data_IF_407503854339
#
_entry.id   IF_407503854339
#
_cell.length_a   1.000
_cell.length_b   1.000
_cell.length_c   1.000
_cell.angle_alpha   90.00
_cell.angle_beta   90.00
_cell.angle_gamma   90.00
#
_symmetry.space_group_name_H-M   'P 1'
#
loop_
_entity.id
_entity.type
_entity.pdbx_description
1 polymer ?
#
# COMPACT_ATOMS: atom_id res chain seq x y z
N UNK A 1 -13.31 4.24 42.91
CA UNK A 1 -13.58 3.24 44.03
C UNK A 1 -11.67 3.04 44.56
N UNK A 2 -11.58 3.58 45.18
CA UNK A 2 -10.26 3.35 46.27
C UNK A 2 -8.62 3.10 45.63
N UNK A 3 -7.85 3.73 46.04
CA UNK A 3 -6.88 4.05 47.08
C UNK A 3 -6.15 2.98 47.18
N UNK A 4 -4.22 3.10 47.01
CA UNK A 4 -3.62 4.10 48.41
C UNK A 4 -2.19 4.29 48.10
N UNK A 5 -1.73 5.52 47.42
CA UNK A 5 -1.15 6.27 48.74
C UNK A 5 0.30 5.73 49.78
N UNK A 6 0.86 6.08 49.78
CA UNK A 6 1.91 5.90 51.05
C UNK A 6 3.20 5.02 50.87
N UNK A 7 4.62 5.17 50.70
CA UNK A 7 4.94 6.18 52.40
C UNK A 7 5.69 6.99 51.63
N UNK A 8 6.18 8.11 52.74
CA UNK A 8 7.59 8.60 52.71
C UNK A 8 7.81 7.69 53.67
N UNK A 9 9.53 8.09 54.39
CA UNK A 9 9.82 8.14 55.56
C UNK A 9 11.43 8.50 55.12
N UNK A 10 11.68 9.12 55.99
CA UNK A 10 12.97 10.01 56.88
C UNK A 10 14.00 9.33 57.36
N UNK A 11 15.31 9.36 56.83
CA UNK A 11 16.21 9.16 58.41
C UNK A 11 17.11 10.00 58.25
N UNK A 12 17.09 10.97 58.96
CA UNK A 12 18.24 11.79 59.53
C UNK A 12 18.84 11.05 60.63
N UNK A 13 20.12 11.53 60.22
CA UNK A 13 21.34 10.99 61.23
C UNK A 13 22.89 12.19 61.29
N UNK A 14 22.74 13.02 61.51
CA UNK A 14 24.14 13.33 62.09
C UNK A 14 25.18 12.94 62.53
N UNK A 15 26.30 12.88 62.11
CA UNK A 15 27.68 13.28 62.67
C UNK A 15 28.71 13.08 62.51
N UNK A 16 29.66 13.99 62.20
CA UNK A 16 31.04 13.91 62.50
C UNK A 16 31.89 14.81 62.09
N UNK A 17 32.20 16.10 62.50
CA UNK A 17 33.56 16.72 61.65
C UNK A 17 34.79 16.00 60.96
N UNK A 18 35.73 15.73 60.33
CA UNK A 18 37.04 16.22 60.34
C UNK A 18 37.46 16.77 59.21
N UNK A 19 38.25 18.56 59.48
CA UNK A 19 39.01 18.93 58.13
C UNK A 19 39.88 17.79 57.53
N UNK A 20 40.43 17.61 57.09
CA UNK A 20 41.70 17.54 56.37
C UNK A 20 41.78 18.42 54.73
N UNK A 21 42.99 19.57 55.15
CA UNK A 21 43.11 20.03 54.33
C UNK A 21 44.27 19.48 53.27
N UNK A 22 43.43 18.65 52.13
CA UNK A 22 44.46 18.38 50.90
C UNK A 22 44.21 19.00 50.07
N UNK A 23 45.12 20.21 49.42
CA UNK A 23 45.04 20.67 47.89
C UNK A 23 44.70 20.03 46.79
N UNK A 24 44.04 19.35 46.69
CA UNK A 24 43.62 19.00 45.01
C UNK A 24 43.34 19.90 43.43
N UNK A 25 44.49 20.06 42.91
CA UNK A 25 44.33 21.24 42.00
C UNK A 25 43.35 20.29 41.26
N UNK A 26 42.06 20.97 40.93
CA UNK A 26 41.25 20.54 39.34
C UNK A 26 42.30 20.35 38.38
N UNK A 27 42.22 18.94 37.92
CA UNK A 27 42.44 18.72 36.73
C UNK A 27 41.41 19.20 35.53
N UNK A 28 42.03 19.73 34.75
CA UNK A 28 40.85 20.42 33.53
C UNK A 28 40.23 19.22 32.98
N UNK A 29 39.56 19.02 32.71
CA UNK A 29 38.95 17.97 31.46
C UNK A 29 39.64 18.16 30.03
N UNK A 30 41.15 17.47 29.35
CA UNK A 30 41.16 17.07 28.54
C UNK A 30 40.69 17.14 27.66
N UNK A 31 40.92 18.13 26.36
CA UNK A 31 39.79 18.29 25.54
C UNK A 31 39.77 17.15 24.42
N UNK A 32 40.27 16.30 24.40
CA UNK A 32 40.24 15.00 24.14
C UNK A 32 38.74 13.97 23.96
N UNK A 33 37.93 14.39 25.52
CA UNK A 33 36.71 14.10 25.35
C UNK A 33 35.38 14.90 24.88
N UNK A 34 35.37 16.11 24.22
CA UNK A 34 34.88 16.54 23.92
C UNK A 34 34.66 16.72 22.55
N UNK A 35 35.98 16.48 21.78
CA UNK A 35 35.97 15.86 20.23
C UNK A 35 35.31 14.58 20.15
N UNK A 36 35.58 13.26 21.08
CA UNK A 36 35.13 12.26 20.62
C UNK A 36 33.00 12.13 21.07
N UNK A 37 33.02 12.69 21.94
CA UNK A 37 31.33 13.70 22.07
C UNK A 37 30.40 14.12 20.80
N UNK A 38 31.79 14.89 20.22
CA UNK A 38 31.29 15.53 18.91
C UNK A 38 31.21 14.61 17.81
N UNK A 39 32.32 13.56 17.40
CA UNK A 39 31.81 12.50 16.77
C UNK A 39 31.14 11.52 16.73
N UNK A 40 31.00 11.29 18.18
CA UNK A 40 29.99 10.19 18.31
C UNK A 40 28.03 10.73 17.81
N UNK A 41 28.56 11.89 18.35
CA UNK A 41 26.91 12.59 18.02
C UNK A 41 26.65 12.89 16.47
N UNK A 42 27.60 13.00 15.80
CA UNK A 42 27.69 13.15 14.52
C UNK A 42 27.26 11.78 13.83
N UNK A 43 27.81 10.88 14.32
CA UNK A 43 27.96 9.51 13.71
C UNK A 43 26.56 8.88 14.11
N UNK A 44 26.03 9.52 15.31
CA UNK A 44 24.64 9.05 15.92
C UNK A 44 23.30 9.91 14.76
N UNK A 45 23.74 10.81 14.45
CA UNK A 45 22.62 11.68 13.29
C UNK A 45 22.96 11.25 12.01
N UNK A 46 24.45 11.06 11.51
CA UNK A 46 24.56 10.40 10.41
C UNK A 46 23.33 8.96 10.01
N UNK A 47 23.40 7.75 10.92
CA UNK A 47 22.83 6.87 11.63
C UNK A 47 21.21 6.82 11.40
N UNK A 48 20.93 7.92 11.94
CA UNK A 48 19.63 8.57 12.20
C UNK A 48 18.95 9.12 10.56
N UNK A 49 20.15 9.67 10.23
CA UNK A 49 19.11 10.33 8.49
C UNK A 49 19.29 8.78 7.63
N UNK A 50 20.30 7.71 7.61
CA UNK A 50 20.14 6.67 7.23
C UNK A 50 18.98 5.96 7.73
N UNK A 51 18.11 5.63 8.88
CA UNK A 51 17.37 4.87 8.90
C UNK A 51 16.15 5.29 8.77
N UNK A 52 16.01 7.01 8.06
CA UNK A 52 14.82 7.08 7.20
C UNK A 52 13.91 6.91 5.89
N UNK A 53 15.13 6.20 5.48
CA UNK A 53 14.27 5.43 3.74
C UNK A 53 12.98 5.19 3.85
N UNK A 54 12.10 5.22 3.51
CA UNK A 54 10.75 5.05 3.64
C UNK A 54 11.25 3.85 3.08
N UNK A 55 10.56 2.67 3.94
CA UNK A 55 10.21 1.53 2.81
C UNK A 55 9.52 1.61 1.94
N UNK A 56 9.21 1.85 1.00
CA UNK A 56 8.04 1.61 -0.38
C UNK A 56 7.42 0.60 -0.16
N UNK A 57 6.29 0.35 0.01
CA UNK A 57 5.62 -0.82 0.44
C UNK A 57 5.09 -0.99 -1.67
N UNK A 58 4.99 -2.09 -2.29
CA UNK A 58 5.04 -2.34 -3.67
C UNK A 58 3.69 -1.39 -3.88
N UNK A 59 3.35 -0.53 -4.61
CA UNK A 59 2.44 0.31 -4.81
C UNK A 59 1.91 0.17 -6.36
N UNK A 60 0.31 0.02 -6.59
CA UNK A 60 0.18 -0.16 -7.98
C UNK A 60 -0.22 1.65 -8.14
N UNK A 61 0.44 1.91 -9.53
CA UNK A 61 0.49 3.12 -9.87
C UNK A 61 -0.46 3.09 -11.05
N UNK A 62 -1.93 3.93 -11.26
CA UNK A 62 -2.56 3.81 -12.56
C UNK A 62 -2.38 4.82 -13.09
N UNK A 63 -1.60 4.24 -14.58
CA UNK A 63 -0.60 5.45 -15.82
C UNK A 63 -1.41 5.91 -16.41
N UNK A 64 -2.68 5.17 -16.88
CA UNK A 64 -3.59 5.50 -17.75
C UNK A 64 -5.04 5.27 -17.41
N UNK A 65 -6.03 6.18 -17.54
CA UNK A 65 -7.63 5.77 -17.65
C UNK A 65 -8.38 6.54 -18.16
N UNK A 66 -9.05 5.86 -19.06
CA UNK A 66 -10.09 6.58 -20.01
C UNK A 66 -11.63 5.68 -20.42
N UNK A 67 -12.39 6.78 -20.61
CA UNK A 67 -13.40 6.30 -20.98
C UNK A 67 -14.11 6.74 -22.39
N UNK A 68 -14.24 5.98 -23.55
CA UNK A 68 -14.50 6.17 -24.67
C UNK A 68 -16.48 5.83 -24.68
N UNK A 69 -16.96 6.20 -25.68
CA UNK A 69 -18.64 5.87 -25.72
C UNK A 69 -17.95 4.81 -27.09
N UNK A 70 -19.19 4.04 -27.49
CA UNK A 70 -18.80 2.77 -27.87
C UNK A 70 -20.20 2.36 -28.47
N UNK A 71 -20.61 1.72 -29.43
CA UNK A 71 -22.03 1.26 -29.75
C UNK A 71 -22.61 0.43 -29.14
N UNK A 72 -21.71 -0.81 -28.07
CA UNK A 72 -22.26 -1.52 -27.23
C UNK A 72 -22.27 -0.78 -25.46
N UNK A 73 -22.28 0.74 -25.55
CA UNK A 73 -21.72 1.18 -24.19
C UNK A 73 -20.56 2.28 -23.98
N UNK A 74 -19.90 2.55 -22.85
CA UNK A 74 -18.87 3.01 -22.05
C UNK A 74 -17.92 2.20 -22.15
N UNK A 75 -16.55 2.59 -22.64
CA UNK A 75 -15.69 1.25 -22.63
C UNK A 75 -14.75 2.31 -21.68
N UNK A 76 -14.18 1.27 -20.64
CA UNK A 76 -13.12 1.81 -20.05
C UNK A 76 -11.84 1.39 -20.44
N UNK A 77 -10.97 2.05 -20.33
CA UNK A 77 -9.75 1.93 -20.72
C UNK A 77 -8.21 1.78 -19.88
N UNK A 78 -7.75 1.01 -19.46
CA UNK A 78 -6.96 1.58 -18.00
C UNK A 78 -5.53 0.96 -18.50
N UNK A 79 -4.45 1.49 -17.92
CA UNK A 79 -3.29 0.89 -17.64
C UNK A 79 -2.74 1.47 -16.35
N UNK A 80 -1.91 0.33 -16.01
CA UNK A 80 -1.12 -0.04 -14.78
C UNK A 80 0.56 0.09 -14.76
N UNK A 81 1.08 -0.01 -13.29
CA UNK A 81 2.96 0.21 -13.68
C UNK A 81 2.65 -0.38 -12.10
N UNK A 82 2.84 -1.68 -12.23
CA UNK A 82 3.32 -2.10 -10.36
C UNK A 82 4.15 -3.66 -10.71
N UNK A 83 5.11 -3.59 -9.85
CA UNK A 83 5.65 -5.08 -9.63
C UNK A 83 5.27 -6.27 -8.68
N UNK A 84 5.44 -7.04 -8.64
CA UNK A 84 5.11 -8.34 -7.47
C UNK A 84 6.35 -8.06 -6.65
N UNK A 85 5.67 -7.63 -5.35
CA UNK A 85 7.09 -8.29 -4.28
C UNK A 85 7.56 -9.47 -4.63
N UNK A 86 8.65 -10.11 -3.52
CA UNK A 86 9.27 -11.18 -3.59
C UNK A 86 8.16 -12.14 -2.94
N UNK A 87 7.22 -11.93 -2.09
CA UNK A 87 6.48 -12.47 -0.92
C UNK A 87 5.45 -12.96 -1.64
N UNK A 88 5.26 -11.91 -2.46
CA UNK A 88 3.89 -12.36 -4.02
C UNK A 88 4.45 -13.38 -5.08
N UNK A 89 5.39 -13.16 -5.24
CA UNK A 89 6.47 -14.11 -6.59
C UNK A 89 6.30 -15.02 -5.67
N UNK A 90 7.30 -15.59 -4.61
CA UNK A 90 6.97 -16.49 -3.86
C UNK A 90 6.26 -17.27 -3.68
N UNK A 91 4.86 -16.79 -3.33
CA UNK A 91 3.30 -18.03 -2.87
C UNK A 91 2.58 -17.88 -4.41
N UNK A 92 2.80 -17.36 -5.16
CA UNK A 92 2.31 -17.49 -6.58
C UNK A 92 3.29 -18.52 -6.93
N UNK A 93 4.74 -18.70 -7.07
CA UNK A 93 5.44 -19.69 -7.76
C UNK A 93 4.88 -21.07 -6.86
N UNK A 94 4.52 -21.20 -5.86
CA UNK A 94 3.76 -22.19 -4.47
C UNK A 94 2.58 -22.86 -5.44
N UNK A 95 1.85 -21.98 -6.44
CA UNK A 95 0.39 -21.95 -6.57
C UNK A 95 -0.30 -21.54 -6.03
N UNK A 96 -0.14 -20.58 -5.22
CA UNK A 96 -1.51 -19.65 -4.32
C UNK A 96 -1.83 -18.88 -5.64
N UNK A 97 -2.88 -18.60 -6.19
CA UNK A 97 -3.56 -17.82 -7.06
C UNK A 97 -3.32 -16.38 -6.51
N UNK A 98 -3.44 -15.24 -6.83
CA UNK A 98 -3.36 -14.22 -7.02
C UNK A 98 -4.36 -13.07 -7.54
N UNK A 99 -5.26 -12.57 -6.94
CA UNK A 99 -6.59 -11.85 -7.51
C UNK A 99 -6.72 -10.18 -7.26
N UNK A 100 -6.59 -9.87 -8.40
CA UNK A 100 -6.48 -8.01 -8.32
C UNK A 100 -7.69 -7.33 -9.10
N UNK A 101 -8.00 -6.77 -8.33
CA UNK A 101 -9.76 -6.48 -8.33
C UNK A 101 -9.45 -4.94 -8.95
N UNK A 102 -10.16 -4.46 -9.89
CA UNK A 102 -10.43 -2.69 -10.49
C UNK A 102 -11.62 -3.04 -10.07
N UNK A 103 -12.25 -2.00 -9.19
CA UNK A 103 -12.94 -1.17 -8.95
C UNK A 103 -13.31 0.30 -9.33
N UNK A 104 -14.57 0.30 -10.41
CA UNK A 104 -15.07 1.40 -10.69
C UNK A 104 -15.93 2.04 -10.20
N UNK A 105 -16.41 3.73 -9.88
CA UNK A 105 -17.17 4.08 -9.46
C UNK A 105 -17.44 5.71 -10.42
N UNK A 106 -18.77 5.52 -10.91
CA UNK A 106 -19.05 6.43 -11.60
C UNK A 106 -20.27 7.59 -10.78
N UNK A 107 -19.91 9.10 -10.61
CA UNK A 107 -20.95 9.12 -9.49
C UNK A 107 -20.91 10.63 -10.41
N UNK A 108 -22.53 10.96 -10.47
CA UNK A 108 -22.82 12.45 -10.94
C UNK A 108 -22.92 13.64 -9.81
N UNK A 109 -22.07 14.42 -9.70
CA UNK A 109 -22.23 15.83 -8.77
C UNK A 109 -23.54 16.09 -8.62
N UNK A 110 -24.17 16.67 -7.45
CA UNK A 110 -25.70 17.35 -7.55
C UNK A 110 -25.29 18.56 -6.56
N UNK A 111 -25.55 20.09 -6.91
CA UNK A 111 -25.35 20.85 -5.94
C UNK A 111 -25.89 21.13 -4.87
N UNK A 112 -26.72 19.90 -4.23
CA UNK A 112 -27.67 20.69 -3.45
C UNK A 112 -28.25 19.20 -2.09
N UNK A 113 -27.34 17.99 -2.46
CA UNK A 113 -27.58 16.81 -1.82
C UNK A 113 -26.32 15.88 -2.06
N UNK A 114 -26.01 14.50 -1.76
CA UNK A 114 -25.25 13.66 -1.76
C UNK A 114 -24.90 13.54 -2.71
N UNK A 115 -23.55 13.44 -3.61
CA UNK A 115 -23.32 12.68 -4.75
C UNK A 115 -24.29 11.64 -5.54
N UNK A 116 -24.68 11.08 -6.63
CA UNK A 116 -25.55 9.75 -7.15
C UNK A 116 -24.38 9.09 -7.93
N UNK A 117 -24.49 8.31 -6.99
CA UNK A 117 -23.72 6.69 -7.28
C UNK A 117 -24.29 6.38 -8.79
N UNK A 118 -24.07 6.63 -10.17
CA UNK A 118 -24.73 5.79 -11.27
C UNK A 118 -24.37 4.91 -11.89
N UNK A 119 -23.13 4.31 -11.35
CA UNK A 119 -22.30 3.14 -11.64
C UNK A 119 -21.35 2.45 -10.64
N UNK A 120 -21.44 1.53 -10.22
CA UNK A 120 -20.71 0.62 -9.63
C UNK A 120 -20.56 -0.65 -10.12
N UNK A 121 -19.22 -0.76 -10.91
CA UNK A 121 -18.48 -1.78 -11.22
C UNK A 121 -16.95 -2.70 -11.06
N UNK A 122 -17.24 -3.90 -10.84
CA UNK A 122 -16.09 -4.55 -10.30
C UNK A 122 -15.57 -5.40 -11.53
N UNK A 123 -14.31 -5.50 -11.42
CA UNK A 123 -13.55 -6.76 -12.80
C UNK A 123 -12.50 -7.29 -12.06
N UNK A 124 -12.08 -8.79 -11.98
CA UNK A 124 -11.12 -9.00 -11.28
C UNK A 124 -10.32 -9.91 -12.11
N UNK A 125 -8.74 -9.66 -11.90
CA UNK A 125 -7.90 -10.52 -12.76
C UNK A 125 -7.01 -12.15 -11.89
N UNK A 126 -7.51 -13.37 -12.35
CA UNK A 126 -6.72 -13.82 -11.44
C UNK A 126 -5.66 -14.07 -12.24
N UNK A 127 -4.24 -14.75 -11.36
CA UNK A 127 -2.53 -15.19 -12.25
C UNK A 127 -2.54 -16.62 -11.04
N UNK A 128 -2.37 -16.95 -11.66
CA UNK A 128 -2.15 -18.25 -10.77
C UNK A 128 -1.11 -19.33 -11.81
N UNK A 129 -0.17 -19.92 -11.19
CA UNK A 129 1.19 -20.84 -11.56
C UNK A 129 0.79 -22.00 -11.36
N UNK A 130 0.72 -23.07 -12.34
CA UNK A 130 0.64 -24.26 -12.79
C UNK A 130 1.73 -25.18 -12.19
N UNK A 131 2.60 -25.84 -11.30
CA UNK A 131 3.90 -26.07 -11.17
C UNK A 131 3.85 -27.62 -11.86
N UNK A 132 3.15 -28.37 -12.14
CA UNK A 132 3.46 -29.36 -13.25
C UNK A 132 3.20 -28.94 -14.59
N UNK A 133 2.92 -28.03 -15.13
CA UNK A 133 3.25 -27.61 -16.07
C UNK A 133 3.78 -26.53 -16.60
N UNK A 134 4.37 -26.13 -15.41
CA UNK A 134 5.51 -24.78 -15.39
C UNK A 134 5.23 -23.92 -16.06
N UNK A 135 3.15 -22.84 -15.95
CA UNK A 135 2.90 -22.05 -16.68
C UNK A 135 1.90 -21.10 -16.01
N UNK A 136 2.27 -20.18 -16.16
CA UNK A 136 1.02 -19.31 -15.44
C UNK A 136 0.36 -18.95 -16.27
N UNK A 137 -0.56 -18.77 -15.83
CA UNK A 137 -2.47 -19.17 -16.12
C UNK A 137 -3.20 -17.76 -15.66
N UNK A 138 -3.52 -16.62 -16.36
CA UNK A 138 -4.47 -15.48 -15.83
C UNK A 138 -6.13 -15.62 -17.00
N UNK A 139 -6.39 -15.60 -16.06
CA UNK A 139 -8.23 -15.76 -16.11
C UNK A 139 -8.99 -14.22 -15.38
N UNK A 140 -9.24 -13.03 -16.63
CA UNK A 140 -10.13 -12.08 -16.38
C UNK A 140 -11.45 -12.92 -16.38
N UNK A 141 -12.32 -12.23 -15.31
CA UNK A 141 -13.61 -12.27 -14.79
C UNK A 141 -14.37 -12.26 -16.35
N UNK A 142 -15.02 -13.51 -16.88
CA UNK A 142 -16.03 -13.60 -18.25
C UNK A 142 -15.47 -13.87 -19.33
N UNK A 143 -14.14 -14.01 -18.85
CA UNK A 143 -13.41 -14.39 -20.19
C UNK A 143 -12.35 -15.56 -20.30
N UNK A 144 -12.03 -16.31 -21.29
CA UNK A 144 -11.39 -17.21 -21.41
C UNK A 144 -10.17 -17.34 -20.61
N UNK A 145 -9.23 -18.39 -19.71
CA UNK A 145 -8.31 -18.32 -19.45
C UNK A 145 -7.32 -18.59 -20.58
N UNK A 146 -6.32 -17.77 -20.62
CA UNK A 146 -4.82 -17.83 -21.43
C UNK A 146 -3.37 -18.09 -20.40
N UNK A 147 -2.82 -18.98 -21.15
CA UNK A 147 -1.34 -19.33 -20.43
C UNK A 147 -0.38 -19.05 -21.01
N UNK A 148 0.54 -18.34 -20.69
CA UNK A 148 1.82 -17.83 -20.57
C UNK A 148 3.07 -18.81 -20.08
N UNK A 149 4.27 -18.96 -20.75
CA UNK A 149 5.16 -19.64 -20.64
C UNK A 149 6.41 -18.92 -19.00
N UNK A 150 6.17 -17.62 -19.00
CA UNK A 150 6.95 -16.62 -17.85
C UNK A 150 5.57 -15.39 -17.43
N UNK A 151 6.40 -15.23 -16.48
CA UNK A 151 5.36 -14.73 -15.04
C UNK A 151 5.20 -12.69 -16.14
N UNK A 152 6.16 -12.43 -16.50
CA UNK A 152 6.09 -11.11 -17.28
C UNK A 152 5.46 -10.98 -18.39
N UNK A 153 5.00 -11.49 -19.32
CA UNK A 153 3.62 -12.58 -20.21
C UNK A 153 2.63 -11.95 -19.21
N UNK A 154 2.85 -12.58 -18.80
CA UNK A 154 0.85 -12.62 -17.82
C UNK A 154 0.77 -11.49 -17.14
N UNK A 155 1.80 -10.80 -16.73
CA UNK A 155 1.87 -9.62 -15.91
C UNK A 155 1.23 -8.43 -16.91
N UNK A 156 2.07 -8.70 -18.22
CA UNK A 156 1.43 -7.62 -19.57
C UNK A 156 -0.09 -7.31 -19.63
N UNK A 157 -0.42 -9.19 -19.18
CA UNK A 157 -2.08 -8.43 -19.17
C UNK A 157 -3.05 -8.30 -18.47
N UNK A 158 -2.48 -8.37 -17.55
CA UNK A 158 -2.93 -7.40 -15.77
C UNK A 158 -2.55 -6.33 -16.33
N UNK A 159 -1.35 -5.46 -16.29
CA UNK A 159 -1.41 -4.07 -16.30
C UNK A 159 -1.76 -3.42 -17.56
N UNK A 160 -2.22 -4.08 -18.67
CA UNK A 160 -2.98 -3.83 -19.89
C UNK A 160 -4.42 -4.60 -19.82
N UNK A 161 -5.38 -4.88 -19.23
CA UNK A 161 -6.19 -5.40 -19.81
C UNK A 161 -6.94 -4.99 -20.58
N UNK A 162 -8.18 -5.80 -21.28
CA UNK A 162 -8.53 -5.29 -22.37
C UNK A 162 -9.93 -4.52 -22.40
N UNK A 163 -9.61 -3.93 -22.94
CA UNK A 163 -10.81 -2.70 -22.62
C UNK A 163 -11.87 -3.10 -22.45
N UNK A 164 -13.32 -2.50 -21.19
CA UNK A 164 -14.03 -3.06 -20.42
C UNK A 164 -15.84 -2.09 -20.99
N UNK A 165 -16.41 -2.83 -21.01
CA UNK A 165 -17.84 -1.71 -21.06
C UNK A 165 -18.00 -1.84 -19.74
N UNK A 166 -18.14 -0.73 -19.04
CA UNK A 166 -18.19 -0.66 -17.56
C UNK A 166 -20.08 0.26 -17.34
N UNK A 167 -20.97 0.56 -18.39
CA UNK A 167 -22.17 0.80 -18.67
C UNK A 167 -22.98 1.08 -19.68
N UNK A 168 -23.76 0.63 -19.59
CA UNK A 168 -24.94 0.53 -21.09
C UNK A 168 -24.63 1.77 -21.54
N UNK A 169 -25.17 2.07 -22.99
CA UNK A 169 -25.12 3.35 -23.55
C UNK A 169 -25.93 4.47 -22.84
N UNK A 170 -27.27 4.40 -22.32
CA UNK A 170 -28.48 4.57 -22.09
C UNK A 170 -28.45 4.57 -20.14
N UNK A 171 -26.95 4.23 -19.59
CA UNK A 171 -26.99 4.59 -18.15
C UNK A 171 -26.78 5.88 -17.75
N UNK A 172 -25.73 6.35 -18.38
CA UNK A 172 -24.66 7.63 -18.37
C UNK A 172 -25.81 8.42 -19.54
N UNK A 173 -26.31 9.89 -19.18
CA UNK A 173 -27.03 10.85 -20.18
C UNK A 173 -25.78 11.82 -20.59
N UNK A 174 -25.81 12.09 -22.25
CA UNK A 174 -25.35 12.98 -22.61
C UNK A 174 -25.34 14.47 -21.94
N UNK A 175 -24.13 15.11 -22.42
CA UNK A 175 -24.13 16.36 -21.50
C UNK A 175 -24.09 16.47 -20.14
N UNK A 176 -24.60 15.42 -19.37
CA UNK A 176 -23.88 15.56 -17.97
C UNK A 176 -22.72 15.15 -17.86
N UNK A 177 -22.34 16.22 -16.79
CA UNK A 177 -20.60 15.46 -16.25
C UNK A 177 -20.45 14.87 -14.87
N UNK A 178 -20.36 13.62 -15.34
CA UNK A 178 -19.72 12.63 -14.27
C UNK A 178 -18.23 12.45 -13.54
N UNK A 179 -17.71 12.24 -12.46
CA UNK A 179 -16.85 11.91 -11.80
C UNK A 179 -16.36 10.58 -11.52
N UNK A 180 -15.30 10.25 -12.45
CA UNK A 180 -15.14 8.93 -12.39
C UNK A 180 -13.90 8.35 -11.73
N UNK A 181 -14.46 7.50 -10.50
CA UNK A 181 -12.98 7.13 -9.35
C UNK A 181 -12.91 5.43 -10.06
N UNK A 182 -11.04 5.50 -9.99
CA UNK A 182 -11.01 4.43 -10.38
C UNK A 182 -10.16 3.78 -9.12
N UNK A 183 -9.77 2.53 -8.91
CA UNK A 183 -9.27 1.65 -8.19
C UNK A 183 -8.77 0.16 -8.36
N UNK A 184 -7.27 -0.28 -8.36
CA UNK A 184 -6.98 -1.88 -7.82
C UNK A 184 -6.43 -2.11 -7.13
N UNK A 185 -6.58 -3.59 -6.77
CA UNK A 185 -6.19 -3.96 -5.49
C UNK A 185 -5.92 -5.05 -5.30
N UNK A 186 -4.68 -5.77 -5.27
CA UNK A 186 -4.83 -6.85 -4.43
C UNK A 186 -5.76 -7.63 -3.36
N UNK A 187 -6.66 -8.50 -3.57
CA UNK A 187 -7.76 -8.90 -2.84
C UNK A 187 -7.89 -10.16 -2.18
N UNK A 188 -7.05 -10.00 -1.29
CA UNK A 188 -7.18 -10.77 -0.23
C UNK A 188 -7.96 -11.62 0.32
N UNK A 189 -9.32 -11.18 0.33
CA UNK A 189 -10.41 -11.75 0.54
C UNK A 189 -10.56 -13.26 -0.03
N UNK A 190 -10.29 -13.21 -1.36
CA UNK A 190 -9.98 -14.46 -2.77
C UNK A 190 -9.23 -15.49 -1.94
N UNK A 191 -7.95 -14.92 -1.65
CA UNK A 191 -6.75 -16.23 -1.27
C UNK A 191 -7.75 -17.22 -0.28
N UNK A 192 -6.83 -18.15 -0.54
CA UNK A 192 -7.24 -19.60 0.66
C UNK A 192 -6.72 -19.08 2.01
N UNK A 193 -8.06 -19.57 2.71
CA UNK A 193 -8.03 -19.11 4.57
C UNK A 193 -6.22 -18.68 5.08
N UNK A 194 -5.31 -20.17 4.76
CA UNK A 194 -4.08 -19.85 5.33
C UNK A 194 -3.60 -18.44 4.85
N UNK A 195 -3.63 -18.21 3.51
CA UNK A 195 -2.83 -16.82 3.15
C UNK A 195 -3.62 -15.88 3.77
N UNK A 196 -5.10 -15.48 3.62
CA UNK A 196 -5.71 -14.42 4.02
C UNK A 196 -5.36 -13.84 5.59
N UNK A 197 -4.93 -14.84 6.87
CA UNK A 197 -4.14 -15.07 7.84
C UNK A 197 -3.08 -14.12 7.80
N UNK A 198 -2.10 -14.94 6.92
CA UNK A 198 -0.61 -13.99 7.06
C UNK A 198 -0.94 -12.95 5.89
N UNK A 199 -1.79 -12.53 4.89
CA UNK A 199 -1.82 -11.19 4.98
C UNK A 199 -2.14 -10.17 5.86
N UNK A 200 -2.79 -10.78 6.91
CA UNK A 200 -3.42 -9.40 7.85
C UNK A 200 -2.39 -8.76 8.30
N UNK A 201 -1.40 -9.80 8.71
CA UNK A 201 -0.22 -9.41 9.55
C UNK A 201 1.49 -8.90 8.54
N UNK A 202 1.24 -9.36 7.17
CA UNK A 202 2.53 -8.83 6.36
C UNK A 202 2.09 -7.72 5.66
N UNK A 203 2.54 -6.63 5.73
CA UNK A 203 2.70 -5.67 4.44
C UNK A 203 2.87 -6.20 3.05
N UNK A 204 3.40 -6.82 2.87
CA UNK A 204 3.79 -7.46 1.22
C UNK A 204 2.66 -7.78 0.60
N UNK A 205 1.86 -8.42 1.66
CA UNK A 205 -0.10 -8.66 0.51
C UNK A 205 -0.82 -7.20 0.35
N UNK A 206 -0.05 -6.23 0.75
CA UNK A 206 -1.34 -5.18 0.51
C UNK A 206 -0.52 -4.30 -0.75
N UNK A 207 -1.07 -4.98 -1.65
CA UNK A 207 -0.94 -3.98 -2.83
C UNK A 207 -2.01 -3.86 -3.39
N UNK A 208 -2.17 -2.07 -3.83
CA UNK A 208 -3.20 -1.09 -4.09
C UNK A 208 -2.99 -0.12 -4.38
N UNK A 209 -3.58 0.44 -5.40
CA UNK A 209 -3.29 2.02 -5.71
C UNK A 209 -4.63 2.91 -4.85
N UNK A 210 -4.10 4.24 -4.96
CA UNK A 210 -5.00 5.55 -4.65
C UNK A 210 -5.84 4.85 -5.28
N UNK A 211 -7.00 5.52 -5.39
CA UNK A 211 -8.13 6.27 -6.35
C UNK A 211 -7.78 7.54 -6.88
N UNK A 212 -7.71 7.06 -8.08
CA UNK A 212 -7.91 8.04 -9.05
C UNK A 212 -8.95 8.70 -9.76
N UNK A 213 -8.92 10.03 -9.96
CA UNK A 213 -10.53 10.95 -10.31
C UNK A 213 -10.36 11.54 -11.80
N UNK A 214 -10.94 11.40 -12.71
CA UNK A 214 -10.81 12.08 -13.74
C UNK A 214 -12.99 12.43 -14.10
N UNK A 215 -12.97 13.28 -14.57
CA UNK A 215 -14.10 13.77 -15.39
C UNK A 215 -14.31 13.05 -16.92
N UNK A 216 -15.67 12.72 -16.66
CA UNK A 216 -16.31 12.08 -18.28
C UNK A 216 -17.26 12.99 -18.16
N UNK A 217 -17.73 13.64 -19.88
CA UNK A 217 -18.86 14.06 -19.72
C UNK A 217 -19.27 13.03 -21.44
N UNK A 218 -20.43 11.95 -21.06
CA UNK A 218 -20.70 11.49 -22.52
C UNK A 218 -21.05 12.49 -24.13
N UNK A 219 -20.70 12.11 -25.49
CA UNK A 219 -21.46 13.07 -26.23
C UNK A 219 -22.83 12.42 -26.71
#
# INVERSE_FOLDING_TARGET
>A
MNLTQSALLLFSSQCGLRRVCGGAHPQSPRPLGRWLRLALAALAAVMMLLATMPARAAEITITQASIEPSAEGHRLSLAYSFELNRGLEDALTRGVPLYFTTEVQITRRRWYWFDETNVSATRTVRISYNVLTRQYHTAISGQLQQSFSNLEDAMALIRRPPRWIIADSDTLKSGDIYNVGVRMRLDVAQLPKPFQVNALNNSDWRLSSDWIEFTYKPE
#
